data_IF_251876595503
#
_entry.id   IF_251876595503
#
_cell.length_a   1.000
_cell.length_b   1.000
_cell.length_c   1.000
_cell.angle_alpha   90.00
_cell.angle_beta   90.00
_cell.angle_gamma   90.00
#
_symmetry.space_group_name_H-M   'P 1'
#
loop_
_entity.id
_entity.type
_entity.pdbx_description
1 polymer ?
#
# COMPACT_ATOMS: atom_id res chain seq x y z
N UNK A 1 13.09 -16.63 -24.19
CA UNK A 1 13.45 -15.54 -23.64
C UNK A 1 12.62 -14.09 -24.16
N UNK A 2 11.19 -13.97 -23.40
CA UNK A 2 10.44 -12.72 -23.31
C UNK A 2 11.12 -11.60 -22.72
N UNK A 3 11.11 -10.75 -22.99
CA UNK A 3 11.46 -9.32 -22.82
C UNK A 3 10.00 -8.87 -22.19
N UNK A 4 9.39 -8.17 -20.93
CA UNK A 4 8.53 -8.06 -20.68
C UNK A 4 8.01 -7.01 -21.80
N UNK A 5 6.90 -6.79 -21.91
CA UNK A 5 6.60 -6.46 -23.10
C UNK A 5 6.41 -4.53 -22.73
N UNK A 6 7.20 -3.68 -23.85
CA UNK A 6 7.78 -2.43 -23.64
C UNK A 6 6.13 -1.58 -23.12
N UNK A 7 6.36 -1.17 -22.27
CA UNK A 7 5.42 -0.40 -21.54
C UNK A 7 4.23 0.70 -22.76
N UNK A 8 5.56 1.10 -23.24
CA UNK A 8 4.41 1.57 -24.71
C UNK A 8 3.90 1.12 -25.89
N UNK A 9 3.98 -0.04 -25.94
CA UNK A 9 3.38 -0.79 -26.57
C UNK A 9 1.80 -0.95 -26.32
N UNK A 10 1.64 -1.23 -25.17
CA UNK A 10 0.39 -1.34 -24.60
C UNK A 10 -0.74 0.05 -24.69
N UNK A 11 0.16 1.41 -25.12
CA UNK A 11 -0.78 2.37 -24.77
C UNK A 11 -1.66 2.75 -26.05
N UNK A 12 -1.49 2.32 -27.14
CA UNK A 12 -1.58 2.70 -28.42
C UNK A 12 -3.16 1.93 -29.13
N UNK A 13 -3.48 0.92 -27.77
CA UNK A 13 -4.89 0.41 -28.57
C UNK A 13 -6.14 0.28 -28.17
N UNK A 14 -6.20 1.38 -27.30
CA UNK A 14 -8.23 1.77 -26.90
C UNK A 14 -8.13 2.77 -26.31
N UNK A 15 -9.30 3.21 -27.01
CA UNK A 15 -9.95 4.98 -26.93
C UNK A 15 -11.20 4.22 -25.68
N UNK A 16 -11.48 4.69 -24.44
CA UNK A 16 -12.10 4.31 -23.68
C UNK A 16 -11.87 5.19 -22.53
N UNK A 17 -11.76 6.60 -22.07
CA UNK A 17 -11.72 7.31 -20.92
C UNK A 17 -12.56 6.90 -19.95
N UNK A 18 -11.66 5.51 -18.62
CA UNK A 18 -12.77 5.43 -17.62
C UNK A 18 -11.88 5.80 -16.53
N UNK A 19 -12.10 6.44 -15.30
CA UNK A 19 -11.69 6.65 -14.01
C UNK A 19 -11.16 4.96 -13.52
N UNK A 20 -10.08 5.06 -12.69
CA UNK A 20 -9.41 4.35 -12.15
C UNK A 20 -9.85 3.54 -11.72
N UNK A 21 -9.63 1.89 -11.60
CA UNK A 21 -10.77 1.07 -10.37
C UNK A 21 -9.79 1.46 -8.83
N UNK A 22 -10.47 1.63 -8.44
CA UNK A 22 -11.24 1.76 -6.98
C UNK A 22 -10.39 0.38 -6.32
N UNK A 23 -9.71 -0.21 -5.22
CA UNK A 23 -9.66 -0.94 -4.68
C UNK A 23 -10.03 -1.25 -3.68
N UNK A 24 -10.75 -2.52 -2.69
CA UNK A 24 -10.93 -2.93 -1.20
C UNK A 24 -8.96 -3.69 -1.65
N UNK A 25 -8.36 -3.53 -0.25
CA UNK A 25 -7.21 -3.55 0.08
C UNK A 25 -6.58 -5.35 -0.26
N UNK A 26 -7.51 -6.23 0.12
CA UNK A 26 -6.99 -7.55 -0.72
C UNK A 26 -7.40 -7.46 -2.21
N UNK A 27 -8.18 -7.04 -2.74
CA UNK A 27 -7.73 -7.19 -4.57
C UNK A 27 -6.85 -6.48 -4.82
N UNK A 28 -6.52 -4.86 -4.35
CA UNK A 28 -5.39 -4.46 -4.36
C UNK A 28 -3.98 -5.01 -4.35
N UNK A 29 -4.65 -5.95 -3.12
CA UNK A 29 -2.59 -6.62 -2.85
C UNK A 29 -2.93 -7.87 -3.58
N UNK A 30 -3.75 -8.46 -4.76
CA UNK A 30 -3.86 -9.60 -5.44
C UNK A 30 -3.19 -8.83 -6.57
N UNK A 31 -3.68 -7.80 -6.93
CA UNK A 31 -3.75 -6.93 -8.67
C UNK A 31 -2.08 -7.14 -8.46
N UNK A 32 -1.53 -6.49 -7.28
CA UNK A 32 0.10 -6.14 -7.43
C UNK A 32 0.67 -7.09 -7.22
N UNK A 33 0.75 -8.75 -6.80
CA UNK A 33 1.21 -9.68 -6.67
C UNK A 33 0.92 -10.69 -8.07
N UNK A 34 -0.01 -10.16 -8.87
CA UNK A 34 -0.11 -11.14 -10.24
C UNK A 34 0.90 -10.04 -11.30
N UNK A 35 0.92 -8.84 -10.90
CA UNK A 35 1.64 -8.27 -12.18
C UNK A 35 3.25 -8.10 -11.73
N UNK A 36 3.37 -7.82 -10.10
CA UNK A 36 4.78 -7.31 -9.38
C UNK A 36 5.04 -7.91 -7.95
N UNK A 37 6.04 -7.95 -7.06
CA UNK A 37 5.81 -8.42 -6.08
C UNK A 37 4.92 -8.48 -4.74
N UNK A 38 4.25 -7.43 -4.53
CA UNK A 38 3.29 -7.20 -3.63
C UNK A 38 2.81 -5.46 -3.63
N UNK A 39 2.14 -4.83 -2.66
CA UNK A 39 1.90 -3.83 -2.08
C UNK A 39 3.00 -3.53 -1.44
N UNK A 40 3.05 -1.94 -1.30
CA UNK A 40 4.20 -1.06 -1.66
C UNK A 40 4.78 -1.18 -0.04
N UNK A 41 6.07 -1.30 0.30
CA UNK A 41 6.63 -1.93 1.53
C UNK A 41 7.56 -0.23 1.86
N UNK A 42 7.48 0.52 3.06
CA UNK A 42 8.73 1.56 3.52
C UNK A 42 9.58 1.09 4.56
N UNK A 43 10.74 1.04 4.26
CA UNK A 43 11.52 0.72 5.40
C UNK A 43 12.48 1.73 5.88
N UNK A 44 12.29 2.73 5.16
CA UNK A 44 13.04 4.56 5.29
C UNK A 44 12.16 5.38 4.99
N UNK A 45 12.32 6.63 5.52
CA UNK A 45 11.93 8.11 4.79
C UNK A 45 11.96 7.97 3.51
N UNK A 46 13.39 7.87 2.80
CA UNK A 46 13.62 7.73 1.34
C UNK A 46 12.92 6.78 0.83
N UNK A 47 12.40 5.77 1.14
CA UNK A 47 11.44 5.63 0.66
C UNK A 47 10.10 6.09 -0.25
N UNK A 48 9.75 6.49 1.11
CA UNK A 48 8.45 7.46 0.74
C UNK A 48 8.65 8.45 0.08
N UNK A 49 9.87 9.51 0.20
CA UNK A 49 10.52 10.46 -0.77
C UNK A 49 10.47 9.63 -2.61
N UNK A 50 11.31 8.76 -2.78
CA UNK A 50 10.90 8.46 -3.94
C UNK A 50 9.44 8.10 -4.74
N UNK A 51 8.44 8.30 -3.69
CA UNK A 51 7.31 8.13 -4.56
C UNK A 51 6.99 9.24 -5.29
N UNK A 52 6.62 9.49 -6.28
CA UNK A 52 6.60 10.49 -7.39
C UNK A 52 5.26 10.61 -7.20
N UNK A 53 4.56 11.91 -6.16
CA UNK A 53 3.68 12.71 -5.25
C UNK A 53 2.29 12.62 -6.80
N UNK A 54 2.18 12.76 -7.84
CA UNK A 54 1.00 12.92 -8.84
C UNK A 54 0.22 12.11 -8.07
N UNK A 55 -0.02 10.91 -7.54
CA UNK A 55 -1.34 9.86 -7.17
C UNK A 55 -1.50 10.02 -5.79
N UNK A 56 -0.47 10.88 -4.84
CA UNK A 56 -1.31 10.82 -3.99
C UNK A 56 -2.24 12.26 -3.12
N UNK A 57 -1.84 13.20 -4.44
CA UNK A 57 -2.07 14.83 -4.28
C UNK A 57 -3.33 14.89 -3.96
N UNK A 58 -4.14 14.13 -4.37
CA UNK A 58 -5.55 13.82 -3.97
C UNK A 58 -6.32 13.21 -3.25
N UNK A 59 -5.54 11.88 -2.65
CA UNK A 59 -6.34 11.13 -1.80
C UNK A 59 -5.28 10.62 -1.25
N UNK A 60 -5.57 9.43 0.16
CA UNK A 60 -4.75 8.68 0.51
C UNK A 60 -4.64 7.05 -0.47
N UNK A 61 -3.76 6.49 -0.05
CA UNK A 61 -3.66 5.38 -1.25
C UNK A 61 -3.20 4.05 -0.20
N UNK A 62 -3.75 3.01 -0.99
CA UNK A 62 -3.27 1.45 0.01
C UNK A 62 -1.77 1.00 -0.20
N UNK A 63 -1.07 0.89 0.85
CA UNK A 63 0.38 0.39 1.50
C UNK A 63 -0.12 -1.42 1.75
N UNK A 64 1.30 -1.87 1.92
CA UNK A 64 1.55 -3.04 2.54
C UNK A 64 1.40 -3.22 3.83
N UNK A 65 1.20 -2.84 4.70
CA UNK A 65 1.40 -2.29 6.14
C UNK A 65 -0.27 -2.67 6.44
N UNK A 66 -0.71 -4.32 7.00
CA UNK A 66 -1.61 -4.49 7.41
C UNK A 66 -1.14 -5.18 8.60
N UNK A 67 -2.15 -5.06 10.20
CA UNK A 67 -2.32 -5.12 11.35
C UNK A 67 -2.85 -6.96 11.10
N UNK A 68 -2.19 -7.29 12.14
CA UNK A 68 -1.96 -8.95 12.40
C UNK A 68 -2.92 -9.29 13.29
N UNK A 69 -4.23 -9.74 13.21
CA UNK A 69 -5.15 -9.97 14.50
C UNK A 69 -4.58 -11.26 15.02
N UNK A 70 -3.58 -12.12 14.99
CA UNK A 70 -3.21 -12.68 15.93
C UNK A 70 -1.74 -12.63 17.11
N UNK A 71 -1.44 -11.20 16.26
CA UNK A 71 -0.61 -10.57 17.12
C UNK A 71 -1.19 -9.91 18.54
N UNK A 72 -2.21 -10.03 18.76
CA UNK A 72 -2.61 -8.90 19.81
C UNK A 72 -3.44 -10.19 20.92
N UNK A 73 -3.82 -11.31 20.13
CA UNK A 73 -4.55 -12.37 20.85
C UNK A 73 -3.12 -13.13 21.76
N UNK A 74 -1.59 -12.76 21.53
CA UNK A 74 -0.77 -13.33 22.18
C UNK A 74 -0.21 -12.68 23.09
N UNK A 75 -0.76 -11.31 23.29
CA UNK A 75 0.27 -10.24 24.53
C UNK A 75 -1.06 -9.69 24.67
N UNK A 76 -2.83 -9.88 24.82
CA UNK A 76 -4.07 -9.76 25.54
C UNK A 76 -3.49 -7.47 25.58
N UNK A 77 -3.56 -7.50 23.92
CA UNK A 77 -3.64 -6.07 23.28
C UNK A 77 -2.49 -5.16 23.67
N UNK A 78 -1.25 -5.76 24.39
CA UNK A 78 0.03 -4.89 24.79
C UNK A 78 0.85 -5.36 23.81
N UNK A 79 0.69 -5.34 22.67
CA UNK A 79 1.82 -5.61 21.19
C UNK A 79 1.98 -4.22 20.80
N UNK A 80 3.13 -3.83 20.74
CA UNK A 80 3.28 -2.42 20.62
C UNK A 80 3.20 -2.69 18.97
N UNK A 81 3.62 -3.67 18.24
CA UNK A 81 3.98 -3.77 16.81
C UNK A 81 3.11 -4.85 15.93
N UNK A 82 1.59 -5.15 16.25
CA UNK A 82 1.15 -5.87 15.42
C UNK A 82 1.41 -5.50 14.06
N UNK A 83 1.81 -4.56 13.55
CA UNK A 83 1.59 -4.30 12.26
C UNK A 83 3.00 -5.06 11.23
N UNK A 84 2.43 -5.59 9.98
CA UNK A 84 3.62 -6.53 9.67
C UNK A 84 3.25 -6.17 7.88
N UNK A 85 4.16 -5.78 7.25
CA UNK A 85 4.63 -5.89 5.69
C UNK A 85 3.82 -7.00 5.30
N UNK A 86 2.80 -7.17 4.22
CA UNK A 86 2.24 -7.86 3.30
C UNK A 86 3.11 -8.72 2.82
N UNK A 87 4.89 -7.85 2.02
CA UNK A 87 5.97 -8.85 1.21
C UNK A 87 6.36 -9.99 2.28
N UNK A 88 6.67 -9.27 3.45
CA UNK A 88 7.58 -9.99 4.21
C UNK A 88 6.48 -10.79 5.70
N UNK A 89 5.51 -10.76 5.94
CA UNK A 89 4.69 -10.84 6.90
C UNK A 89 5.49 -10.33 8.33
N UNK A 90 6.64 -9.20 8.30
CA UNK A 90 7.29 -9.09 9.26
C UNK A 90 6.98 -7.81 9.92
N UNK A 91 7.00 -7.47 10.89
CA UNK A 91 7.19 -5.80 11.29
C UNK A 91 8.24 -4.99 10.58
N UNK A 92 8.38 -3.83 10.56
CA UNK A 92 9.63 -2.90 9.69
C UNK A 92 11.09 -4.00 10.49
N UNK A 93 11.98 -3.81 9.64
CA UNK A 93 13.53 -4.31 9.64
C UNK A 93 13.85 -3.38 10.68
N UNK A 94 13.58 -1.68 10.45
CA UNK A 94 14.64 -0.76 11.02
C UNK A 94 13.38 0.31 12.03
N UNK A 95 12.55 -0.56 12.09
CA UNK A 95 11.88 0.01 13.35
C UNK A 95 10.78 1.05 12.44
N UNK A 96 11.16 1.45 11.00
CA UNK A 96 10.62 2.68 10.63
C UNK A 96 8.75 2.66 10.58
N UNK A 97 8.26 4.12 11.17
CA UNK A 97 6.79 4.50 10.73
C UNK A 97 6.34 5.63 10.64
N UNK A 98 5.71 6.30 10.26
CA UNK A 98 5.44 7.50 10.06
C UNK A 98 3.68 7.68 9.86
N UNK A 99 3.42 7.20 11.06
CA UNK A 99 2.24 7.37 11.51
C UNK A 99 1.72 8.67 11.91
N UNK A 100 0.75 8.90 11.04
CA UNK A 100 0.09 9.96 11.75
C UNK A 100 -0.31 10.81 13.25
N UNK A 101 -0.54 11.80 13.37
CA UNK A 101 -1.05 12.26 15.04
C UNK A 101 -2.33 11.42 15.29
N UNK A 102 -1.75 10.85 16.67
CA UNK A 102 -3.31 10.13 17.00
C UNK A 102 -3.55 8.62 16.26
N UNK A 103 -2.65 8.58 15.26
CA UNK A 103 -2.36 6.75 14.88
C UNK A 103 -1.41 5.75 15.32
N UNK A 104 -1.42 4.56 15.10
CA UNK A 104 -3.00 4.45 14.84
C UNK A 104 -4.15 4.49 15.53
N UNK A 105 -5.58 3.85 15.53
CA UNK A 105 -6.29 4.47 16.58
C UNK A 105 -6.15 3.28 17.28
N UNK A 106 -6.59 3.41 18.67
CA UNK A 106 -6.90 2.18 19.70
C UNK A 106 -7.86 0.93 18.39
N UNK A 107 -7.56 -0.39 19.29
CA UNK A 107 -8.25 -1.42 18.52
C UNK A 107 -9.68 -1.68 18.85
N UNK A 108 -10.51 -0.50 18.45
CA UNK A 108 -12.24 -0.48 18.64
C UNK A 108 -12.31 -0.36 17.57
N UNK A 109 -12.01 -0.03 16.23
CA UNK A 109 -12.66 0.46 14.91
C UNK A 109 -12.32 -0.45 13.87
N UNK A 110 -11.61 -1.91 13.98
CA UNK A 110 -11.74 -2.58 12.60
C UNK A 110 -10.74 -2.26 11.24
N UNK A 111 -9.75 -1.21 12.02
CA UNK A 111 -8.38 -1.07 11.12
C UNK A 111 -7.64 -1.53 11.04
N UNK A 112 -7.36 -2.57 10.30
CA UNK A 112 -6.08 -3.68 10.08
C UNK A 112 -5.69 -3.18 9.13
N UNK A 113 -6.07 -2.14 7.83
CA UNK A 113 -5.19 -2.11 7.09
C UNK A 113 -4.73 -0.18 6.91
N UNK A 114 -3.68 -0.05 6.17
CA UNK A 114 -3.03 0.95 5.86
C UNK A 114 -2.79 1.92 5.01
N UNK A 115 -2.87 3.10 4.87
CA UNK A 115 -2.65 4.33 3.74
C UNK A 115 -1.84 5.12 4.16
N UNK A 116 -1.19 5.83 3.05
CA UNK A 116 0.04 6.71 2.92
C UNK A 116 -0.81 7.63 2.33
N UNK A 117 -0.85 8.96 2.87
CA UNK A 117 -0.94 10.49 1.87
C UNK A 117 -0.25 11.36 1.15
N UNK A 118 -0.06 12.36 0.83
CA UNK A 118 0.84 12.68 -0.25
C UNK A 118 2.74 13.62 0.76
N UNK A 119 2.14 13.31 1.93
CA UNK A 119 3.39 13.78 2.99
C UNK A 119 4.13 12.75 3.78
N UNK A 120 3.69 11.04 3.06
CA UNK A 120 4.31 10.15 3.42
C UNK A 120 3.46 9.60 4.70
N UNK A 121 2.77 10.19 5.34
CA UNK A 121 2.02 10.01 6.59
C UNK A 121 0.80 9.16 6.77
N UNK A 122 1.18 7.68 7.78
CA UNK A 122 0.59 6.42 7.52
C UNK A 122 -0.63 6.86 8.55
N UNK A 123 -2.17 6.01 7.63
CA UNK A 123 -3.19 6.00 8.63
C UNK A 123 -3.72 4.68 9.25
N UNK A 124 -4.23 4.06 9.70
CA UNK A 124 -5.13 2.80 9.50
C UNK A 124 -6.46 3.32 9.06
N UNK A 125 -6.64 2.12 8.66
CA UNK A 125 -8.35 2.42 7.29
C UNK A 125 -8.58 1.13 7.60
N UNK A 126 -10.46 1.10 7.20
CA UNK A 126 -10.86 -0.47 7.33
C UNK A 126 -10.75 -0.96 5.67
N UNK A 127 -10.37 -2.13 5.61
CA UNK A 127 -10.23 -2.56 4.47
C UNK A 127 -10.93 -2.82 3.72
N UNK A 128 -12.36 -2.25 3.76
CA UNK A 128 -13.23 -2.64 3.04
C UNK A 128 -13.53 -1.30 2.67
N UNK A 129 -12.91 -0.28 2.62
CA UNK A 129 -12.63 0.67 1.40
C UNK A 129 -12.16 0.32 0.38
N UNK A 130 -12.83 1.61 -0.78
CA UNK A 130 -12.24 1.41 -2.25
C UNK A 130 -11.07 3.20 -2.63
N UNK A 131 -9.86 2.27 -2.63
CA UNK A 131 -8.82 3.47 -3.37
C UNK A 131 -8.21 3.25 -3.85
N UNK A 132 -7.31 4.10 -4.27
CA UNK A 132 -5.90 3.84 -5.55
C UNK A 132 -5.08 2.93 -4.82
N UNK A 133 -3.65 2.40 -5.09
CA UNK A 133 -2.87 1.55 -4.54
C UNK A 133 -1.04 1.66 -5.09
N UNK A 134 -0.56 0.93 -4.67
CA UNK A 134 0.80 1.44 -5.06
C UNK A 134 1.37 0.02 -4.82
N UNK A 135 2.21 -0.34 -6.15
CA UNK A 135 2.85 -1.61 -6.23
C UNK A 135 4.15 -1.61 -5.64
N UNK A 136 4.58 -2.40 -5.49
CA UNK A 136 6.83 -2.80 -5.27
C UNK A 136 6.48 -4.00 -6.24
N UNK A 137 7.75 -3.85 -6.93
CA UNK A 137 8.65 -5.30 -7.57
C UNK A 137 9.90 -5.62 -6.75
N UNK A 138 10.21 -5.03 -5.61
CA UNK A 138 11.57 -5.86 -4.96
C UNK A 138 12.64 -4.19 -5.33
N UNK A 139 12.25 -3.43 -5.99
CA UNK A 139 13.34 -2.47 -6.64
C UNK A 139 12.57 -1.20 -6.97
N UNK A 140 11.54 -0.84 -7.24
CA UNK A 140 10.79 0.06 -7.73
C UNK A 140 9.28 -0.23 -7.27
N UNK A 141 8.49 1.00 -7.16
CA UNK A 141 7.49 1.61 -6.64
C UNK A 141 6.32 2.06 -8.26
N UNK A 142 5.42 1.42 -8.23
CA UNK A 142 4.54 1.20 -9.24
C UNK A 142 2.93 1.83 -8.76
N UNK A 143 3.08 2.75 -9.79
CA UNK A 143 1.41 3.47 -9.07
C UNK A 143 0.25 3.04 -10.58
N UNK A 144 -0.78 2.59 -10.06
CA UNK A 144 -2.02 2.34 -10.84
C UNK A 144 -2.56 3.37 -10.55
N UNK A 145 -2.13 4.30 -12.03
CA UNK A 145 -3.02 5.75 -12.31
C UNK A 145 -3.77 6.12 -12.60
N UNK A 146 -5.08 6.86 -12.95
CA UNK A 146 -6.14 7.12 -13.89
C UNK A 146 -5.64 6.78 -15.31
N UNK A 147 -6.61 6.08 -15.89
CA UNK A 147 -6.57 5.31 -17.14
C UNK A 147 -6.28 6.45 -18.06
N UNK A 148 -4.95 5.70 -18.72
CA UNK A 148 -4.93 5.90 -19.98
C UNK A 148 -5.13 4.75 -20.33
#
# INVERSE_FOLDING_TARGET
>A
TTSPPDVDVLYHKSPVITSPPLFHWANAQRYCRDKYKDLATFESMEDIQKLKRPILATAQVWIGLRDDPKSWKENLGNAKNSWRWSTTGKPSSTGYSSWANGQPKKFKDKLYCSTVNNRGKMYDASCGLKRKFICFDGKNFFYKLPGN
#
